data_IF_533019032751
#
_entry.id   IF_533019032751
#
_cell.length_a   1.000
_cell.length_b   1.000
_cell.length_c   1.000
_cell.angle_alpha   90.00
_cell.angle_beta   90.00
_cell.angle_gamma   90.00
#
_symmetry.space_group_name_H-M   'P 1'
#
loop_
_entity.id
_entity.type
_entity.pdbx_description
1 polymer ?
#
# COMPACT_ATOMS: atom_id res chain seq x y z
N UNK A 1 -41.60 37.30 7.39
CA UNK A 1 -41.05 36.54 6.49
C UNK A 1 -39.35 36.87 6.50
N UNK A 2 -38.75 36.32 6.73
CA UNK A 2 -37.07 36.50 6.84
C UNK A 2 -36.29 35.47 5.90
N UNK A 3 -35.80 36.48 5.27
CA UNK A 3 -35.46 35.53 3.84
C UNK A 3 -34.35 34.24 4.26
N UNK A 4 -34.58 32.89 3.28
CA UNK A 4 -33.42 32.45 3.96
C UNK A 4 -31.88 32.87 3.06
N UNK A 5 -30.93 32.99 4.38
CA UNK A 5 -29.76 33.44 4.06
C UNK A 5 -29.30 32.27 3.19
N UNK A 6 -29.08 32.27 1.84
CA UNK A 6 -27.86 31.44 1.34
C UNK A 6 -27.07 31.50 2.11
N UNK A 7 -26.18 30.30 2.56
CA UNK A 7 -25.14 30.44 2.82
C UNK A 7 -23.68 30.18 2.10
N UNK A 8 -22.81 31.11 1.66
CA UNK A 8 -21.66 31.07 1.16
C UNK A 8 -20.97 30.56 1.78
N UNK A 9 -20.38 29.61 1.74
CA UNK A 9 -19.09 28.69 2.13
C UNK A 9 -18.61 28.27 0.64
N UNK A 10 -17.41 29.02 0.34
CA UNK A 10 -16.33 28.82 -0.43
C UNK A 10 -15.16 28.09 -0.06
N UNK A 11 -15.00 26.71 -0.51
CA UNK A 11 -14.10 25.53 0.38
C UNK A 11 -12.59 25.43 -0.96
N UNK A 12 -11.68 25.96 -0.85
CA UNK A 12 -11.00 25.69 -1.60
C UNK A 12 -9.60 24.54 -0.95
N UNK A 13 -9.42 23.57 -1.87
CA UNK A 13 -8.25 22.89 -1.65
C UNK A 13 -7.39 23.30 -1.92
N UNK A 14 -6.01 23.43 -1.23
CA UNK A 14 -4.50 23.80 -1.61
C UNK A 14 -3.45 22.37 -1.44
N UNK A 15 -2.56 22.23 -1.71
CA UNK A 15 -1.43 21.16 -1.95
C UNK A 15 -1.57 20.94 -0.87
N UNK A 16 -1.66 20.11 -0.32
CA UNK A 16 -1.11 18.96 0.73
C UNK A 16 0.81 18.56 0.80
N UNK A 17 1.05 18.98 1.92
CA UNK A 17 2.56 19.05 2.65
C UNK A 17 2.69 17.75 2.68
N UNK A 18 3.88 16.94 1.74
CA UNK A 18 4.05 15.49 1.99
C UNK A 18 4.96 15.84 3.00
N UNK A 19 5.19 14.59 4.03
CA UNK A 19 6.76 14.58 4.78
C UNK A 19 6.93 13.33 4.47
N UNK A 20 6.89 12.66 3.82
CA UNK A 20 7.27 10.64 4.04
C UNK A 20 7.84 10.60 1.94
N UNK A 21 8.03 9.80 1.75
CA UNK A 21 8.19 8.80 0.97
C UNK A 21 7.07 8.25 0.30
N UNK A 22 6.07 8.35 -0.79
CA UNK A 22 5.44 7.73 -1.46
C UNK A 22 6.51 6.68 -2.92
N UNK A 23 6.60 5.51 -2.06
CA UNK A 23 7.12 4.52 -3.48
C UNK A 23 7.22 4.32 -4.90
N UNK A 24 7.68 5.09 -5.52
CA UNK A 24 7.45 4.54 -6.57
C UNK A 24 7.32 3.45 -7.33
N UNK A 25 6.28 3.06 -8.57
CA UNK A 25 6.48 1.97 -9.13
C UNK A 25 6.84 2.16 -10.69
N UNK A 26 7.74 2.89 -11.08
CA UNK A 26 7.87 3.02 -12.66
C UNK A 26 8.51 1.76 -12.70
N UNK A 27 9.47 1.23 -12.33
CA UNK A 27 10.59 0.01 -12.78
C UNK A 27 9.44 -1.36 -12.30
N UNK A 28 8.41 -1.36 -12.35
CA UNK A 28 7.44 -2.56 -11.19
C UNK A 28 6.42 -3.10 -12.60
N UNK A 29 6.28 -3.80 -12.81
CA UNK A 29 4.90 -4.66 -13.34
C UNK A 29 4.57 -4.93 -12.22
N UNK A 30 2.73 -5.20 -12.17
CA UNK A 30 1.41 -4.93 -11.76
C UNK A 30 1.38 -6.81 -12.21
N UNK A 31 1.27 -7.61 -12.10
CA UNK A 31 0.79 -8.73 -12.39
C UNK A 31 -0.31 -9.63 -11.51
N UNK A 32 -1.65 -9.29 -12.47
CA UNK A 32 -2.94 -9.61 -11.72
C UNK A 32 -3.43 -11.18 -12.48
N UNK A 33 -3.54 -12.09 -12.01
CA UNK A 33 -4.02 -13.47 -12.16
C UNK A 33 -5.22 -12.98 -13.23
N UNK A 34 -4.92 -13.82 -14.38
CA UNK A 34 -6.56 -13.52 -15.36
C UNK A 34 -7.33 -14.17 -14.57
N UNK A 35 -8.73 -13.13 -14.87
CA UNK A 35 -10.29 -13.49 -14.52
C UNK A 35 -10.76 -14.97 -15.59
N UNK A 36 -10.75 -15.60 -14.73
CA UNK A 36 -11.52 -16.45 -15.59
C UNK A 36 -13.14 -16.90 -15.73
N UNK A 37 -13.60 -16.91 -17.00
CA UNK A 37 -15.28 -16.94 -16.77
C UNK A 37 -15.75 -18.55 -15.92
N UNK A 38 -17.12 -18.14 -15.67
CA UNK A 38 -17.76 -19.22 -14.55
C UNK A 38 -17.67 -20.66 -14.53
N UNK A 39 -16.90 -21.17 -16.39
CA UNK A 39 -16.68 -22.60 -16.02
C UNK A 39 -15.20 -22.78 -16.51
N UNK A 40 -14.53 -22.63 -16.33
CA UNK A 40 -12.67 -22.27 -15.64
C UNK A 40 -12.31 -22.42 -14.34
N UNK A 41 -11.04 -22.68 -13.76
CA UNK A 41 -10.88 -22.72 -12.25
C UNK A 41 -10.80 -21.89 -11.46
N UNK A 42 -11.45 -20.93 -10.58
CA UNK A 42 -11.13 -20.59 -9.84
C UNK A 42 -11.45 -18.48 -10.64
N UNK A 43 -11.69 -18.07 -9.87
CA UNK A 43 -11.89 -16.67 -10.32
C UNK A 43 -10.39 -15.75 -9.32
N UNK A 44 -9.62 -16.02 -9.39
CA UNK A 44 -8.41 -15.96 -8.61
C UNK A 44 -8.05 -14.26 -8.92
N UNK A 45 -7.91 -13.59 -10.44
CA UNK A 45 -8.04 -12.31 -10.48
C UNK A 45 -8.58 -11.10 -9.48
N UNK A 46 -9.61 -11.88 -8.62
CA UNK A 46 -10.04 -10.85 -7.26
C UNK A 46 -9.43 -11.33 -5.97
N UNK A 47 -8.46 -12.11 -6.17
CA UNK A 47 -8.08 -12.62 -5.03
C UNK A 47 -6.42 -11.37 -4.74
N UNK A 48 -6.53 -10.41 -4.13
CA UNK A 48 -5.38 -9.60 -4.14
C UNK A 48 -3.74 -10.57 -3.38
N UNK A 49 -4.12 -11.06 -2.84
CA UNK A 49 -3.13 -12.31 -2.10
C UNK A 49 -2.29 -12.15 -3.44
N UNK A 50 -2.89 -13.22 -4.10
CA UNK A 50 -1.98 -13.46 -5.45
C UNK A 50 -1.33 -12.40 -6.17
N UNK A 51 -1.70 -11.51 -5.84
CA UNK A 51 -1.21 -10.38 -6.81
C UNK A 51 0.76 -10.02 -6.87
N UNK A 52 1.14 -9.29 -8.00
CA UNK A 52 2.62 -9.36 -7.48
C UNK A 52 2.81 -8.05 -7.94
N UNK A 53 3.97 -7.24 -7.61
CA UNK A 53 4.79 -6.40 -8.02
C UNK A 53 6.16 -6.73 -8.11
N UNK A 54 6.10 -6.59 -9.77
CA UNK A 54 7.84 -7.47 -9.76
C UNK A 54 8.85 -6.29 -10.79
N UNK A 55 9.80 -5.69 -10.44
CA UNK A 55 10.59 -5.40 -11.66
C UNK A 55 10.82 -5.61 -12.88
N UNK A 56 10.61 -4.41 -13.30
CA UNK A 56 10.54 -4.63 -15.29
C UNK A 56 11.40 -5.47 -15.84
N UNK A 57 12.70 -5.20 -15.31
CA UNK A 57 14.08 -6.11 -15.63
C UNK A 57 13.90 -7.43 -15.68
N UNK A 58 12.87 -8.83 -14.60
CA UNK A 58 12.25 -9.93 -15.03
C UNK A 58 11.99 -10.56 -15.74
N UNK A 59 11.04 -9.28 -16.73
CA UNK A 59 10.47 -9.82 -18.12
C UNK A 59 10.90 -9.45 -19.21
N UNK A 60 10.70 -10.78 -19.87
CA UNK A 60 10.96 -10.37 -21.40
C UNK A 60 9.92 -10.81 -22.17
N UNK A 61 10.28 -9.93 -24.32
CA UNK A 61 9.54 -10.09 -25.05
C UNK A 61 9.31 -11.36 -25.45
N UNK A 62 10.18 -12.35 -24.91
CA UNK A 62 9.89 -13.99 -25.28
C UNK A 62 11.32 -14.34 -25.75
N UNK A 63 12.56 -13.50 -25.88
CA UNK A 63 13.59 -14.06 -26.18
C UNK A 63 14.74 -14.48 -25.74
N UNK A 64 15.05 -14.19 -24.42
CA UNK A 64 15.58 -13.98 -23.03
C UNK A 64 15.02 -15.53 -22.32
N UNK A 65 15.94 -16.08 -22.07
CA UNK A 65 16.13 -17.10 -20.92
C UNK A 65 15.65 -17.15 -19.56
N UNK A 66 14.73 -17.52 -18.97
CA UNK A 66 14.86 -17.64 -17.05
C UNK A 66 14.82 -16.18 -17.12
N UNK A 67 13.71 -15.65 -17.79
CA UNK A 67 12.64 -14.44 -17.74
C UNK A 67 11.53 -14.81 -17.67
N UNK A 68 10.52 -13.93 -16.88
CA UNK A 68 9.05 -13.78 -16.88
C UNK A 68 8.80 -13.47 -18.73
N UNK A 69 8.09 -14.89 -19.10
CA UNK A 69 7.53 -14.39 -20.68
C UNK A 69 8.34 -14.83 -22.21
N UNK A 70 8.86 -16.15 -21.43
CA UNK A 70 10.37 -16.67 -21.96
C UNK A 70 9.11 -17.63 -23.13
N UNK A 71 9.90 -17.12 -24.49
CA UNK A 71 9.20 -18.00 -25.49
C UNK A 71 9.50 -19.22 -26.20
N UNK A 72 8.86 -20.26 -27.01
CA UNK A 72 8.90 -21.09 -27.85
C UNK A 72 10.52 -20.54 -28.34
N UNK A 73 10.33 -19.64 -28.95
CA UNK A 73 12.52 -19.09 -29.60
C UNK A 73 13.04 -19.33 -28.44
N UNK A 74 13.23 -18.85 -27.44
CA UNK A 74 14.47 -18.61 -26.03
C UNK A 74 14.68 -20.19 -26.29
N UNK A 75 13.35 -20.65 -25.62
CA UNK A 75 13.43 -22.05 -25.71
C UNK A 75 14.34 -23.00 -26.48
N UNK A 76 13.98 -23.01 -27.68
CA UNK A 76 14.61 -24.00 -28.77
C UNK A 76 16.01 -23.17 -29.26
N UNK A 77 16.49 -21.61 -29.17
CA UNK A 77 17.29 -21.35 -29.44
C UNK A 77 18.56 -21.40 -28.32
N UNK A 78 18.40 -22.25 -27.06
CA UNK A 78 19.49 -22.20 -26.34
C UNK A 78 20.53 -23.46 -26.79
N UNK A 79 21.88 -22.67 -26.32
CA UNK A 79 23.28 -23.18 -26.40
C UNK A 79 23.11 -24.88 -25.64
N UNK A 80 23.82 -25.55 -26.18
CA UNK A 80 23.76 -27.14 -25.76
C UNK A 80 22.65 -27.59 -25.16
N UNK A 81 21.86 -27.16 -26.04
CA UNK A 81 19.88 -28.13 -25.60
C UNK A 81 19.76 -29.49 -25.16
N UNK A 82 20.59 -30.23 -26.12
CA UNK A 82 20.49 -31.86 -26.12
C UNK A 82 21.29 -32.54 -24.69
N UNK A 83 22.38 -31.07 -24.51
CA UNK A 83 23.13 -31.99 -23.16
C UNK A 83 22.72 -30.74 -22.21
N UNK A 84 22.09 -29.66 -22.17
CA UNK A 84 21.48 -28.86 -20.89
C UNK A 84 20.79 -30.02 -19.89
N UNK A 85 20.82 -29.19 -18.62
CA UNK A 85 19.74 -30.09 -17.59
C UNK A 85 18.24 -29.58 -17.91
N UNK A 86 17.57 -30.50 -17.24
CA UNK A 86 15.89 -30.94 -17.49
C UNK A 86 15.40 -29.29 -17.35
N UNK A 87 14.83 -28.49 -18.01
CA UNK A 87 14.45 -27.37 -17.30
C UNK A 87 14.99 -26.38 -17.56
N UNK A 88 15.84 -26.18 -18.01
CA UNK A 88 16.99 -25.14 -18.68
C UNK A 88 16.56 -24.02 -18.87
N UNK A 89 16.80 -22.72 -18.89
CA UNK A 89 15.54 -21.45 -20.24
C UNK A 89 14.11 -21.55 -19.15
N UNK A 90 13.89 -21.83 -18.44
CA UNK A 90 12.29 -22.09 -17.24
C UNK A 90 12.67 -21.48 -16.14
N UNK A 91 13.66 -21.06 -15.66
CA UNK A 91 13.51 -20.91 -14.49
C UNK A 91 13.28 -19.24 -13.90
N UNK A 92 12.84 -18.73 -12.79
CA UNK A 92 12.45 -17.16 -12.69
C UNK A 92 11.20 -17.06 -13.24
N UNK A 93 10.80 -17.93 -13.21
CA UNK A 93 8.74 -17.59 -13.37
C UNK A 93 8.08 -17.14 -12.29
N UNK A 94 6.82 -16.59 -12.87
CA UNK A 94 5.66 -16.33 -11.62
C UNK A 94 5.89 -17.08 -10.54
N UNK A 95 5.47 -18.24 -10.90
CA UNK A 95 5.54 -19.37 -9.61
C UNK A 95 6.59 -18.89 -8.89
N UNK A 96 7.88 -18.90 -9.50
CA UNK A 96 9.17 -19.06 -8.53
C UNK A 96 9.05 -17.75 -7.50
N UNK A 97 8.74 -16.61 -7.93
CA UNK A 97 8.53 -15.68 -7.22
C UNK A 97 7.34 -15.69 -6.05
N UNK A 98 5.97 -16.23 -6.76
CA UNK A 98 5.21 -16.38 -5.54
C UNK A 98 5.76 -17.20 -4.81
N UNK A 99 6.59 -18.40 -4.76
CA UNK A 99 6.84 -19.35 -3.69
C UNK A 99 8.17 -18.34 -2.59
N UNK A 100 8.73 -17.61 -3.08
CA UNK A 100 9.75 -17.09 -2.66
C UNK A 100 8.75 -15.67 -2.39
N UNK A 101 8.42 -15.91 -0.96
CA UNK A 101 7.27 -14.03 -0.28
C UNK A 101 8.15 -13.05 -0.90
N UNK A 102 7.55 -12.36 -2.02
CA UNK A 102 8.31 -11.56 -2.66
C UNK A 102 7.38 -10.07 -2.01
N UNK A 103 6.70 -10.12 -1.34
CA UNK A 103 5.82 -8.79 -0.53
C UNK A 103 7.02 -8.15 0.20
N UNK A 104 8.50 -8.01 0.35
CA UNK A 104 9.30 -7.62 1.23
C UNK A 104 10.67 -6.86 0.69
N UNK A 105 10.20 -6.67 -0.29
CA UNK A 105 11.52 -5.41 -1.07
C UNK A 105 11.36 -4.01 -1.82
N UNK A 106 10.17 -3.18 -1.04
CA UNK A 106 10.08 -1.55 -1.04
C UNK A 106 10.60 -1.19 0.34
N UNK A 107 12.27 -1.20 0.02
CA UNK A 107 12.93 -0.63 1.16
C UNK A 107 13.00 0.87 1.44
N UNK A 108 12.36 2.00 0.55
CA UNK A 108 12.10 2.71 0.76
C UNK A 108 10.69 3.46 1.70
N UNK A 109 9.90 2.65 1.70
CA UNK A 109 8.87 2.66 3.12
C UNK A 109 8.86 1.70 3.93
N UNK A 110 9.91 1.69 5.15
CA UNK A 110 9.32 0.87 6.09
C UNK A 110 7.39 0.63 7.10
N UNK A 111 7.00 1.75 6.78
CA UNK A 111 5.83 2.05 7.58
C UNK A 111 4.71 1.96 6.52
N UNK A 112 4.55 1.65 4.99
CA UNK A 112 3.97 1.15 4.56
C UNK A 112 3.27 -0.26 4.67
N UNK A 113 2.34 -0.63 5.10
CA UNK A 113 1.77 -2.13 5.55
C UNK A 113 1.90 -2.58 3.79
N UNK A 114 2.28 -3.24 3.14
CA UNK A 114 2.17 -4.08 1.98
C UNK A 114 1.18 -5.14 2.40
N UNK A 115 0.03 -4.54 2.31
CA UNK A 115 -1.63 -5.92 2.36
C UNK A 115 -1.67 -5.10 0.67
N UNK A 116 -0.80 -6.42 -0.34
CA UNK A 116 -1.41 -6.71 -1.48
C UNK A 116 -3.11 -6.93 -1.15
N UNK A 117 -4.13 -6.17 -0.75
CA UNK A 117 -5.39 -6.06 -0.28
C UNK A 117 -5.67 -4.76 0.42
N UNK A 118 -6.45 -4.25 0.02
CA UNK A 118 -7.18 -2.93 0.10
C UNK A 118 -7.65 -3.41 1.46
N UNK A 119 -6.89 -2.80 2.70
CA UNK A 119 -7.18 -2.62 3.65
C UNK A 119 -8.86 -2.13 3.77
N UNK A 120 -10.08 -2.19 3.94
CA UNK A 120 -11.03 -1.85 3.81
C UNK A 120 -11.28 -0.30 4.03
N UNK A 121 -10.65 0.72 3.18
CA UNK A 121 -10.90 2.10 3.28
C UNK A 121 -11.59 2.23 2.23
N UNK A 122 -12.96 2.38 2.73
CA UNK A 122 -14.70 2.61 2.46
C UNK A 122 -14.24 2.82 0.82
N UNK A 123 -14.87 1.92 -0.14
CA UNK A 123 -15.89 2.80 -1.09
C UNK A 123 -14.94 3.33 -1.80
N UNK A 124 -14.08 3.12 -2.66
CA UNK A 124 -13.50 3.29 -3.80
C UNK A 124 -14.81 2.94 -4.79
N UNK A 125 -15.95 3.56 -4.82
CA UNK A 125 -17.35 3.34 -5.85
C UNK A 125 -16.84 2.79 -7.19
N UNK A 126 -15.83 3.33 -7.48
CA UNK A 126 -15.47 3.80 -9.26
C UNK A 126 -13.85 2.87 -9.77
N UNK A 127 -13.70 1.39 -8.92
CA UNK A 127 -12.53 0.83 -9.04
C UNK A 127 -13.25 0.09 -10.05
N UNK A 128 -12.76 0.49 -10.94
CA UNK A 128 -12.32 -0.43 -12.74
C UNK A 128 -11.57 -1.65 -11.88
N UNK A 129 -11.91 -2.75 -13.13
CA UNK A 129 -11.39 -3.97 -13.10
C UNK A 129 -9.59 -3.96 -12.97
N UNK A 130 -9.08 -2.94 -13.70
CA UNK A 130 -7.55 -2.28 -13.64
C UNK A 130 -6.98 -1.64 -12.72
N UNK A 131 -7.41 -1.21 -11.45
CA UNK A 131 -7.02 -0.19 -10.93
C UNK A 131 -6.24 -1.14 -9.89
N UNK A 132 -5.17 -0.44 -9.61
CA UNK A 132 -4.41 -0.04 -8.06
C UNK A 132 -4.30 0.85 -7.14
N UNK A 133 -4.84 0.85 -5.76
CA UNK A 133 -4.28 1.93 -5.22
C UNK A 133 -3.58 1.32 -3.72
N UNK A 134 -2.93 2.08 -3.02
CA UNK A 134 -2.27 1.55 -2.08
C UNK A 134 -2.86 2.89 -0.78
N UNK A 135 -3.16 2.52 0.29
CA UNK A 135 -3.35 3.34 1.33
C UNK A 135 -1.69 4.51 1.93
N UNK A 136 -2.48 5.55 2.23
CA UNK A 136 -0.99 6.07 3.00
C UNK A 136 -1.81 5.87 4.69
N UNK A 137 -0.59 5.61 4.90
CA UNK A 137 -0.77 5.41 6.74
C UNK A 137 -0.41 6.74 7.61
N UNK A 138 -0.04 7.63 6.58
CA UNK A 138 0.33 8.84 7.47
C UNK A 138 -0.56 9.90 7.37
N UNK A 139 -0.29 10.79 8.59
CA UNK A 139 -1.38 12.31 8.87
C UNK A 139 -0.27 12.72 7.66
N UNK A 140 -1.43 13.05 6.25
CA UNK A 140 -0.93 14.19 5.62
C UNK A 140 -1.65 15.53 5.92
N UNK A 141 -0.83 16.41 6.14
CA UNK A 141 -1.80 17.87 6.24
C UNK A 141 -2.57 18.82 4.95
N UNK A 142 -3.43 18.58 5.05
CA UNK A 142 -4.53 19.07 3.94
C UNK A 142 -4.46 20.73 4.14
N UNK A 143 -4.15 21.50 3.05
CA UNK A 143 -4.78 23.25 3.46
C UNK A 143 -5.78 23.04 3.10
N UNK A 144 -6.91 23.48 3.87
CA UNK A 144 -8.01 23.98 3.33
C UNK A 144 -7.99 25.38 3.50
N UNK A 145 -8.53 26.39 2.39
CA UNK A 145 -9.07 27.43 2.44
C UNK A 145 -10.72 27.24 2.61
N UNK A 146 -11.05 28.05 3.74
CA UNK A 146 -12.73 28.34 4.11
C UNK A 146 -12.94 29.75 4.12
N UNK A 147 -13.78 30.31 3.32
CA UNK A 147 -13.95 31.59 2.96
C UNK A 147 -15.71 31.79 3.64
N UNK A 148 -16.40 32.31 4.71
CA UNK A 148 -17.66 32.46 5.02
C UNK A 148 -17.61 34.17 4.93
N UNK A 149 -19.05 34.61 4.50
CA UNK A 149 -19.88 35.52 4.57
C UNK A 149 -20.70 35.37 6.21
N UNK A 150 -19.30 36.19 7.12
CA UNK A 150 -20.23 36.34 8.24
C UNK A 150 -18.97 37.27 9.14
N UNK A 151 -19.43 37.89 9.79
CA UNK A 151 -18.50 38.98 10.85
C UNK A 151 -18.09 38.90 11.40
N UNK A 152 -17.70 38.02 12.09
CA UNK A 152 -16.54 36.90 13.10
C UNK A 152 -17.37 35.33 13.13
N UNK A 153 -16.08 34.87 13.16
CA UNK A 153 -15.75 33.21 13.49
C UNK A 153 -15.09 32.57 14.78
N UNK A 154 -15.91 31.86 15.51
CA UNK A 154 -15.04 31.11 16.66
C UNK A 154 -15.01 29.70 16.46
N UNK A 155 -13.94 29.15 17.09
CA UNK A 155 -13.44 28.01 16.59
C UNK A 155 -13.98 26.84 17.83
N UNK A 156 -14.78 25.75 18.50
CA UNK A 156 -15.04 24.98 19.50
C UNK A 156 -14.19 23.75 18.65
N UNK A 157 -13.65 23.44 20.05
CA UNK A 157 -13.32 21.72 19.47
C UNK A 157 -13.49 20.99 20.90
N UNK A 158 -14.08 20.03 20.21
CA UNK A 158 -13.87 19.01 21.74
C UNK A 158 -12.94 18.29 22.33
N UNK A 159 -12.74 18.23 23.57
CA UNK A 159 -11.94 17.47 24.54
C UNK A 159 -11.98 16.65 25.66
N UNK A 160 -11.39 15.28 25.13
CA UNK A 160 -11.82 14.03 26.01
C UNK A 160 -10.97 13.20 26.84
N UNK A 161 -10.73 13.02 27.70
CA UNK A 161 -9.65 11.85 28.40
C UNK A 161 -9.65 10.85 27.09
N UNK A 162 -8.18 10.45 27.42
CA UNK A 162 -7.98 9.08 26.99
C UNK A 162 -6.79 8.24 27.82
N UNK A 163 -6.68 7.01 27.53
CA UNK A 163 -6.10 6.07 28.30
C UNK A 163 -5.75 5.11 27.22
N UNK A 164 -3.99 4.52 27.27
CA UNK A 164 -3.13 3.85 26.87
C UNK A 164 -3.62 2.37 27.69
N UNK A 165 -3.90 1.60 26.78
CA UNK A 165 -4.82 -0.12 27.56
C UNK A 165 -3.29 -0.49 27.13
N UNK A 166 -2.81 -0.98 26.07
CA UNK A 166 -1.26 -1.84 26.02
C UNK A 166 -0.68 -1.36 25.37
N UNK A 167 0.89 -1.48 24.94
CA UNK A 167 1.48 -1.41 24.45
C UNK A 167 2.67 -2.61 24.40
N UNK A 168 2.36 -3.40 22.45
CA UNK A 168 3.02 -4.16 22.53
C UNK A 168 4.05 -4.42 21.66
N UNK A 169 4.98 -5.07 21.69
CA UNK A 169 6.23 -5.11 20.69
C UNK A 169 6.64 -6.66 20.74
N UNK A 170 6.34 -7.18 19.41
CA UNK A 170 7.51 -8.35 19.11
C UNK A 170 8.75 -8.24 18.71
N UNK A 171 9.73 -9.17 19.73
CA UNK A 171 10.63 -9.24 18.69
C UNK A 171 11.21 -9.76 17.90
N UNK A 172 12.06 -9.11 17.06
CA UNK A 172 12.81 -8.98 15.54
C UNK A 172 14.02 -9.10 15.28
N UNK A 173 14.26 -9.43 14.04
CA UNK A 173 15.70 -9.38 13.86
C UNK A 173 15.80 -8.23 13.25
N UNK A 174 17.54 -7.75 13.98
CA UNK A 174 18.29 -6.45 13.84
C UNK A 174 18.64 -6.84 12.26
N UNK A 175 17.77 -5.45 11.16
CA UNK A 175 18.35 -5.18 10.02
C UNK A 175 17.91 -5.98 8.85
N UNK A 176 17.42 -7.47 9.33
CA UNK A 176 16.37 -8.20 8.70
C UNK A 176 14.74 -7.54 8.75
N UNK A 177 14.40 -7.35 9.80
CA UNK A 177 13.22 -7.32 9.99
C UNK A 177 12.76 -6.07 10.55
N UNK A 178 11.35 -5.54 10.89
CA UNK A 178 10.97 -4.55 11.34
C UNK A 178 10.16 -4.32 12.35
N UNK A 179 10.21 -4.17 13.48
CA UNK A 179 9.55 -3.83 15.10
C UNK A 179 8.18 -3.18 14.68
N UNK A 180 7.20 -4.12 14.64
CA UNK A 180 6.23 -3.49 14.84
C UNK A 180 5.43 -3.37 16.02
N UNK A 181 5.44 -2.01 16.25
CA UNK A 181 4.56 -1.74 18.15
C UNK A 181 2.74 -1.67 17.77
N UNK A 182 2.46 -2.03 18.51
CA UNK A 182 1.17 -2.48 18.39
C UNK A 182 0.40 -2.01 19.59
N UNK A 183 0.47 0.08 19.55
CA UNK A 183 -0.96 0.52 20.79
C UNK A 183 -2.00 0.46 20.62
N UNK A 184 -2.72 0.16 21.97
CA UNK A 184 -4.05 0.12 22.23
C UNK A 184 -4.30 1.40 22.81
N UNK A 185 -5.39 2.05 22.10
CA UNK A 185 -5.57 3.11 23.18
C UNK A 185 -7.31 3.35 23.22
N UNK A 186 -7.79 4.14 24.33
CA UNK A 186 -8.96 4.29 24.43
C UNK A 186 -10.13 5.50 25.17
N UNK A 187 -10.83 6.03 24.03
CA UNK A 187 -11.77 7.28 24.85
C UNK A 187 -11.86 6.89 26.19
N UNK A 188 -11.95 7.44 27.35
CA UNK A 188 -13.02 7.05 28.33
C UNK A 188 -13.74 8.22 29.10
N UNK A 189 -13.88 9.16 28.22
CA UNK A 189 -15.19 10.89 28.05
C UNK A 189 -15.73 10.27 27.71
N UNK A 190 -16.91 11.31 27.68
CA UNK A 190 -18.23 11.33 27.40
C UNK A 190 -18.50 11.79 25.43
N UNK A 191 -17.48 12.87 24.99
CA UNK A 191 -17.38 13.22 24.09
C UNK A 191 -16.34 12.53 22.80
N UNK A 192 -16.15 12.50 21.45
CA UNK A 192 -15.81 12.57 20.43
C UNK A 192 -14.38 13.25 20.77
N UNK A 193 -13.40 13.16 20.34
CA UNK A 193 -12.27 13.92 20.55
C UNK A 193 -10.90 13.58 19.92
N UNK A 194 -10.24 14.41 19.31
CA UNK A 194 -8.56 14.21 18.48
C UNK A 194 -7.53 14.15 19.45
N UNK A 195 -6.86 12.71 18.84
CA UNK A 195 -6.43 12.62 19.83
C UNK A 195 -4.76 12.13 19.35
N UNK A 196 -3.20 12.46 19.89
CA UNK A 196 -1.77 12.20 19.56
C UNK A 196 -1.01 11.53 20.02
N UNK A 197 -0.20 10.76 19.37
CA UNK A 197 0.73 9.93 19.90
C UNK A 197 1.34 9.78 19.71
N UNK A 198 2.88 10.12 19.85
CA UNK A 198 4.18 10.06 20.17
C UNK A 198 5.09 9.10 20.68
N UNK A 199 5.98 8.56 19.97
CA UNK A 199 7.27 7.95 20.30
C UNK A 199 8.33 8.58 20.80
N UNK A 200 8.60 7.93 21.81
CA UNK A 200 10.05 8.68 22.32
C UNK A 200 10.73 7.55 22.49
N UNK A 201 12.14 7.15 21.81
CA UNK A 201 13.44 6.57 21.94
C UNK A 201 14.34 6.81 22.53
N UNK A 202 14.89 6.67 23.08
CA UNK A 202 16.53 6.96 23.79
C UNK A 202 17.14 5.68 23.24
N UNK A 203 18.87 6.61 22.89
CA UNK A 203 20.17 5.92 22.30
C UNK A 203 20.58 5.35 23.59
N UNK A 204 20.85 4.40 23.52
CA UNK A 204 21.63 3.42 25.11
C UNK A 204 22.80 4.05 25.44
N UNK A 205 23.19 4.81 26.41
CA UNK A 205 24.57 5.34 26.41
C UNK A 205 25.78 4.41 26.61
N UNK A 206 26.72 4.58 25.35
CA UNK A 206 28.02 3.87 25.20
C UNK A 206 28.28 3.50 26.79
#
# INVERSE_FOLDING_TARGET
MVKAQALYIMVNATKGLFISCIPSFEDLYLVIPRQGSEDRPQNLGRNFSMWMLLERVRFTDGIECDKIGVSYEAFTAQPDFCSGTLGSCLHNQLRDFWHINTRSRIICCPNIEWRAGLKESTNIQDAETHSFSIGITEALNMNLLIELRADDIEYVYQRSPGKIISVTVLTFEALTQFGTATITTRNIGTLEASYSITILHEEPSR
#
